data_IF_875360493140
#
_entry.id   IF_875360493140
#
_cell.length_a   1.000
_cell.length_b   1.000
_cell.length_c   1.000
_cell.angle_alpha   90.00
_cell.angle_beta   90.00
_cell.angle_gamma   90.00
#
_symmetry.space_group_name_H-M   'P 1'
#
loop_
_entity.id
_entity.type
_entity.pdbx_description
1 polymer ?
#
# COMPACT_ATOMS: atom_id res chain seq x y z
N UNK A 1 -14.41 -7.58 50.85
CA UNK A 1 -14.97 -6.06 50.70
C UNK A 1 -14.64 -5.27 48.94
N UNK A 2 -13.11 -6.05 48.66
CA UNK A 2 -12.42 -5.76 47.48
C UNK A 2 -12.57 -6.25 46.48
N UNK A 3 -13.11 -7.57 46.24
CA UNK A 3 -13.56 -8.21 45.02
C UNK A 3 -14.80 -8.15 44.57
N UNK A 4 -15.77 -7.80 45.66
CA UNK A 4 -17.62 -7.32 45.20
C UNK A 4 -17.02 -5.90 44.33
N UNK A 5 -16.31 -5.10 44.68
CA UNK A 5 -16.03 -3.63 44.32
C UNK A 5 -15.50 -4.34 42.58
N UNK A 6 -14.96 -4.89 42.55
CA UNK A 6 -14.27 -5.22 40.94
C UNK A 6 -14.91 -6.09 40.16
N UNK A 7 -15.89 -6.55 40.73
CA UNK A 7 -17.11 -7.84 40.14
C UNK A 7 -18.02 -6.67 39.90
N UNK A 8 -18.38 -5.58 40.98
CA UNK A 8 -19.62 -4.81 40.22
C UNK A 8 -19.03 -3.55 39.46
N UNK A 9 -17.59 -3.29 39.45
CA UNK A 9 -17.19 -2.58 37.90
C UNK A 9 -17.31 -2.94 36.56
N UNK A 10 -16.80 -4.56 36.46
CA UNK A 10 -16.85 -5.17 35.31
C UNK A 10 -18.41 -5.36 34.69
N UNK A 11 -19.50 -5.60 35.46
CA UNK A 11 -21.17 -5.95 35.00
C UNK A 11 -21.55 -4.62 35.74
N UNK A 12 -21.03 -3.61 35.94
CA UNK A 12 -22.10 -2.13 35.74
C UNK A 12 -22.20 -1.99 34.09
N UNK A 13 -20.86 -1.76 33.45
CA UNK A 13 -22.09 -1.64 32.38
C UNK A 13 -22.98 -2.30 31.16
N UNK A 14 -22.81 -3.51 31.24
CA UNK A 14 -23.76 -4.46 31.14
C UNK A 14 -25.00 -4.50 31.46
N UNK A 15 -24.75 -3.93 32.86
CA UNK A 15 -26.47 -3.71 33.57
C UNK A 15 -27.38 -2.61 32.58
N UNK A 16 -26.56 -1.06 32.49
CA UNK A 16 -26.66 -0.35 31.72
C UNK A 16 -27.02 -0.83 30.38
N UNK A 17 -26.36 -1.52 29.63
CA UNK A 17 -26.36 -1.79 28.14
C UNK A 17 -28.04 -2.54 28.47
N UNK A 18 -28.16 -3.66 29.40
CA UNK A 18 -29.79 -4.28 29.75
C UNK A 18 -30.52 -3.32 30.00
N UNK A 19 -30.83 -2.20 30.11
CA UNK A 19 -31.52 -1.35 31.01
C UNK A 19 -31.92 -0.31 29.80
N UNK A 20 -30.75 -0.01 29.04
CA UNK A 20 -30.90 0.86 27.72
C UNK A 20 -31.66 0.11 26.59
N UNK A 21 -31.71 -0.72 26.51
CA UNK A 21 -32.47 -2.12 25.61
C UNK A 21 -33.93 -1.91 25.72
N UNK A 22 -34.58 -1.85 26.90
CA UNK A 22 -36.04 -1.40 26.98
C UNK A 22 -36.19 0.00 26.36
N UNK A 23 -35.24 0.67 25.75
CA UNK A 23 -35.77 2.28 25.05
C UNK A 23 -35.56 2.05 23.58
N UNK A 24 -34.74 0.54 23.09
CA UNK A 24 -34.78 0.51 21.36
C UNK A 24 -35.97 -0.33 21.45
N UNK A 25 -36.32 0.12 19.81
CA UNK A 25 -37.28 -0.37 18.81
C UNK A 25 -37.09 -1.79 18.38
N UNK A 26 -38.27 -2.51 17.95
CA UNK A 26 -38.50 -4.06 18.16
C UNK A 26 -36.82 -4.23 17.13
N UNK A 27 -36.48 -3.81 15.64
CA UNK A 27 -35.78 -3.98 14.98
C UNK A 27 -34.18 -4.05 15.48
N UNK A 28 -34.10 -3.38 16.00
CA UNK A 28 -32.16 -3.15 16.80
C UNK A 28 -32.13 -3.93 17.84
N UNK A 29 -33.10 -4.88 18.67
CA UNK A 29 -33.23 -5.73 19.58
C UNK A 29 -33.00 -7.16 18.86
N UNK A 30 -33.72 -7.37 17.68
CA UNK A 30 -33.52 -8.64 16.55
C UNK A 30 -31.76 -8.44 16.13
N UNK A 31 -31.26 -7.19 15.71
CA UNK A 31 -29.82 -7.12 15.37
C UNK A 31 -28.96 -7.60 16.22
N UNK A 32 -28.86 -6.51 17.40
CA UNK A 32 -28.24 -6.98 19.01
C UNK A 32 -28.44 -8.72 19.34
N UNK A 33 -29.46 -9.50 19.28
CA UNK A 33 -29.45 -11.02 19.54
C UNK A 33 -28.30 -12.03 18.31
N UNK A 34 -28.81 -11.63 16.74
CA UNK A 34 -28.34 -12.13 15.99
C UNK A 34 -26.84 -11.80 15.93
N UNK A 35 -25.82 -10.31 16.51
CA UNK A 35 -24.73 -9.82 16.68
C UNK A 35 -23.94 -10.93 17.86
N UNK A 36 -24.77 -10.86 18.99
CA UNK A 36 -24.19 -11.79 20.10
C UNK A 36 -24.07 -13.22 20.02
N UNK A 37 -25.09 -13.65 19.08
CA UNK A 37 -24.93 -14.83 18.58
C UNK A 37 -23.80 -15.31 17.67
N UNK A 38 -23.29 -14.67 16.96
CA UNK A 38 -22.25 -14.80 16.02
C UNK A 38 -20.92 -14.34 16.66
N UNK A 39 -21.15 -13.45 18.41
CA UNK A 39 -19.97 -13.40 18.21
C UNK A 39 -19.42 -14.79 19.44
N UNK A 40 -20.54 -15.67 19.78
CA UNK A 40 -20.55 -16.63 20.36
C UNK A 40 -20.14 -17.93 19.53
N UNK A 41 -20.17 -18.20 18.43
CA UNK A 41 -20.24 -19.18 17.66
C UNK A 41 -18.32 -18.73 17.42
N UNK A 42 -17.67 -17.48 17.39
CA UNK A 42 -16.35 -17.30 16.89
C UNK A 42 -15.19 -18.10 18.09
N UNK A 43 -15.49 -17.97 19.13
CA UNK A 43 -15.36 -18.26 20.41
C UNK A 43 -14.86 -19.74 20.69
N UNK A 44 -16.33 -20.59 20.24
CA UNK A 44 -16.51 -22.54 19.93
C UNK A 44 -15.49 -23.07 19.01
N UNK A 45 -14.99 -21.94 18.14
CA UNK A 45 -14.13 -22.91 17.37
C UNK A 45 -12.97 -22.99 17.23
N UNK A 46 -12.52 -24.60 17.41
CA UNK A 46 -10.82 -24.39 17.89
C UNK A 46 -10.12 -24.46 17.26
N UNK A 47 -9.31 -23.80 17.47
CA UNK A 47 -8.22 -23.24 16.30
C UNK A 47 -6.75 -24.58 16.30
N UNK A 48 -7.15 -25.37 15.34
CA UNK A 48 -6.16 -26.67 14.93
C UNK A 48 -4.79 -26.08 14.35
N UNK A 49 -4.10 -26.06 15.04
CA UNK A 49 -2.58 -25.42 14.47
C UNK A 49 -2.55 -26.46 13.30
N UNK A 50 -1.62 -26.19 12.01
CA UNK A 50 -1.23 -26.69 10.97
C UNK A 50 0.21 -26.56 10.88
N UNK A 51 0.89 -27.61 10.93
CA UNK A 51 2.14 -28.23 11.04
C UNK A 51 2.78 -27.25 9.28
N UNK A 52 4.06 -26.88 9.84
CA UNK A 52 4.91 -26.40 8.44
C UNK A 52 5.75 -27.58 7.45
N UNK A 53 5.65 -27.09 6.51
CA UNK A 53 6.15 -28.71 5.61
C UNK A 53 7.38 -27.49 4.71
N UNK A 54 8.60 -27.58 5.77
CA UNK A 54 9.61 -27.96 4.70
C UNK A 54 9.99 -28.58 3.68
N UNK A 55 10.15 -28.24 1.85
CA UNK A 55 10.57 -29.72 0.99
C UNK A 55 12.37 -28.88 1.17
N UNK A 56 13.28 -30.23 1.28
CA UNK A 56 14.54 -30.22 1.41
C UNK A 56 14.52 -31.34 -0.08
N UNK A 57 15.63 -31.56 -0.42
CA UNK A 57 15.88 -32.52 -1.62
C UNK A 57 16.84 -32.03 -2.98
N UNK A 58 17.92 -31.88 -2.62
CA UNK A 58 19.18 -33.17 -2.86
C UNK A 58 19.21 -33.43 -4.34
N UNK A 59 20.28 -33.78 -5.27
CA UNK A 59 21.73 -33.10 -5.42
C UNK A 59 21.96 -33.57 -6.55
N UNK A 60 22.97 -32.98 -7.04
CA UNK A 60 23.90 -32.97 -8.29
C UNK A 60 24.32 -34.13 -8.86
N UNK A 61 25.03 -34.39 -10.02
CA UNK A 61 26.53 -34.01 -10.47
C UNK A 61 27.09 -33.74 -12.00
N UNK A 62 27.89 -33.05 -12.01
CA UNK A 62 29.30 -33.09 -12.42
C UNK A 62 29.75 -32.73 -13.95
N UNK A 63 30.54 -31.92 -13.83
CA UNK A 63 32.00 -32.00 -14.51
C UNK A 63 32.32 -31.64 -16.14
N UNK A 64 33.33 -30.73 -16.81
CA UNK A 64 34.48 -30.25 -16.81
C UNK A 64 35.41 -29.40 -17.39
N UNK A 65 35.90 -29.12 -17.28
CA UNK A 65 37.29 -28.41 -17.68
C UNK A 65 37.82 -27.05 -18.55
N UNK A 66 38.60 -27.04 -18.88
CA UNK A 66 40.16 -26.19 -18.00
C UNK A 66 40.47 -25.66 -19.18
N UNK A 67 41.47 -24.27 -19.02
CA UNK A 67 43.18 -23.43 -19.14
C UNK A 67 42.79 -22.74 -19.08
N UNK A 68 44.45 -22.52 -18.22
CA UNK A 68 45.12 -21.23 -18.53
C UNK A 68 46.42 -21.47 -19.21
N UNK A 69 47.11 -20.45 -20.24
CA UNK A 69 48.03 -19.73 -18.78
C UNK A 69 48.85 -18.45 -19.60
N UNK A 70 49.16 -17.60 -18.56
CA UNK A 70 50.25 -16.58 -18.40
C UNK A 70 50.90 -15.92 -19.14
N UNK A 71 51.45 -14.40 -18.88
CA UNK A 71 52.64 -14.14 -18.32
C UNK A 71 53.65 -12.68 -17.93
N UNK A 72 54.10 -12.85 -16.69
CA UNK A 72 54.73 -11.66 -16.50
C UNK A 72 55.45 -9.98 -17.36
N UNK A 73 55.64 -8.76 -16.68
CA UNK A 73 56.51 -8.65 -16.15
C UNK A 73 56.63 -6.99 -15.01
N UNK A 74 57.52 -7.39 -14.19
CA UNK A 74 58.19 -6.13 -13.75
C UNK A 74 58.91 -5.29 -14.12
N UNK A 75 59.29 -3.77 -13.95
CA UNK A 75 60.68 -2.93 -13.21
C UNK A 75 60.03 -1.67 -12.51
N UNK A 76 60.65 -1.56 -11.70
CA UNK A 76 60.77 -0.47 -10.67
C UNK A 76 61.14 1.01 -10.84
N UNK A 77 60.88 1.98 -9.78
CA UNK A 77 61.60 2.81 -9.26
C UNK A 77 62.03 4.07 -9.78
N UNK A 78 62.51 5.03 -9.80
CA UNK A 78 62.77 5.81 -9.02
C UNK A 78 61.92 7.65 -8.46
N UNK A 79 62.47 8.35 -7.06
CA UNK A 79 62.17 9.56 -6.06
C UNK A 79 62.25 10.62 -7.30
N UNK A 80 61.09 11.54 -6.55
CA UNK A 80 61.78 12.70 -5.33
C UNK A 80 60.76 13.79 -5.66
N UNK A 81 59.75 13.81 -3.92
CA UNK A 81 59.73 14.70 -2.86
C UNK A 81 59.16 15.98 -4.08
N UNK A 82 57.72 16.30 -3.67
CA UNK A 82 56.88 17.53 -3.39
C UNK A 82 55.74 18.03 -2.84
N UNK A 83 56.40 17.51 -1.27
CA UNK A 83 55.77 17.77 -0.43
C UNK A 83 55.71 19.11 0.00
N UNK A 84 54.15 19.62 -0.18
CA UNK A 84 54.05 20.87 0.43
C UNK A 84 52.70 21.99 -0.39
N UNK A 85 52.00 21.47 -1.32
CA UNK A 85 51.20 22.14 -1.84
C UNK A 85 49.87 21.47 -2.03
N UNK A 86 49.75 20.03 -2.11
CA UNK A 86 49.11 19.76 -2.22
C UNK A 86 47.73 19.45 -1.16
N UNK A 87 47.64 19.24 0.24
CA UNK A 87 46.74 19.83 0.88
C UNK A 87 46.08 21.10 1.20
N UNK A 88 46.25 21.74 0.57
CA UNK A 88 44.88 22.96 0.19
C UNK A 88 43.85 22.72 -0.77
N UNK A 89 44.87 21.62 -2.33
CA UNK A 89 43.78 21.53 -3.52
C UNK A 89 43.02 20.18 -3.41
N UNK A 90 43.56 19.52 -2.38
CA UNK A 90 42.59 18.26 -1.59
C UNK A 90 41.75 18.52 -0.79
N UNK A 91 41.72 19.60 -0.17
CA UNK A 91 40.50 20.33 0.92
C UNK A 91 39.67 21.03 0.11
N UNK A 92 40.14 22.04 -1.16
CA UNK A 92 38.85 22.89 -2.09
C UNK A 92 38.30 21.71 -2.14
N UNK A 93 38.94 20.47 -3.24
CA UNK A 93 37.95 19.47 -3.92
C UNK A 93 36.88 18.85 -3.55
N UNK A 94 37.37 18.60 -1.98
CA UNK A 94 36.49 17.93 -0.97
C UNK A 94 35.47 18.83 -0.43
N UNK A 95 35.43 20.40 -0.57
CA UNK A 95 34.73 20.58 -0.54
C UNK A 95 34.00 21.19 -0.87
N UNK A 96 34.35 21.30 -2.64
CA UNK A 96 33.62 20.94 -3.69
C UNK A 96 32.62 20.48 -3.78
N UNK A 97 33.32 18.85 -3.91
CA UNK A 97 32.18 17.63 -3.85
C UNK A 97 31.02 17.65 -2.97
N UNK A 98 32.04 17.64 -1.51
CA UNK A 98 30.51 17.95 -0.72
C UNK A 98 29.59 19.07 -0.35
N UNK A 99 29.47 19.90 -1.06
CA UNK A 99 28.53 20.89 -1.71
C UNK A 99 27.53 20.17 -2.85
N UNK A 100 28.79 20.31 -3.98
CA UNK A 100 27.90 19.47 -5.38
C UNK A 100 27.10 18.09 -4.57
N UNK A 101 26.87 17.41 -3.96
CA UNK A 101 26.59 16.74 -3.56
C UNK A 101 25.11 16.97 -2.04
N UNK A 102 25.47 17.60 -1.65
CA UNK A 102 24.29 18.14 -0.27
C UNK A 102 23.28 18.86 -1.85
N UNK A 103 23.70 19.66 -2.83
CA UNK A 103 22.77 20.69 -3.65
C UNK A 103 22.04 19.09 -4.37
N UNK A 104 22.39 18.46 -5.10
CA UNK A 104 21.86 16.89 -5.96
C UNK A 104 20.95 16.81 -4.98
N UNK A 105 21.50 16.29 -3.46
CA UNK A 105 20.63 15.45 -2.29
C UNK A 105 19.14 16.42 -2.63
N UNK A 106 19.50 18.01 -2.53
CA UNK A 106 18.23 18.56 -2.16
C UNK A 106 17.06 18.56 -3.37
N UNK A 107 17.93 18.40 -4.79
CA UNK A 107 17.67 18.57 -5.85
C UNK A 107 16.09 17.46 -5.76
N UNK A 108 16.81 16.35 -5.66
CA UNK A 108 16.36 14.71 -5.59
C UNK A 108 15.16 14.98 -4.56
N UNK A 109 15.51 16.01 -3.36
CA UNK A 109 14.67 15.62 -2.59
C UNK A 109 13.00 16.22 -3.09
N UNK A 110 13.03 17.21 -3.65
CA UNK A 110 12.06 18.15 -4.34
C UNK A 110 11.61 17.28 -5.19
N UNK A 111 12.09 16.27 -6.45
CA UNK A 111 11.69 15.92 -6.87
C UNK A 111 10.87 14.79 -6.63
N UNK A 112 10.94 13.67 -5.52
CA UNK A 112 10.58 12.81 -4.89
C UNK A 112 9.07 13.29 -4.06
N UNK A 113 9.44 14.68 -3.61
CA UNK A 113 8.37 15.53 -3.35
C UNK A 113 7.18 15.53 -4.05
N UNK A 114 7.82 16.47 -4.89
CA UNK A 114 6.99 16.63 -6.66
C UNK A 114 5.94 15.50 -6.73
N UNK A 115 6.86 14.44 -7.15
CA UNK A 115 6.01 13.17 -7.63
C UNK A 115 5.41 12.18 -6.67
N UNK A 116 5.28 12.76 -5.40
CA UNK A 116 4.25 12.40 -4.32
C UNK A 116 2.95 13.17 -4.54
N UNK A 117 3.44 14.51 -4.22
CA UNK A 117 2.03 15.36 -4.65
C UNK A 117 1.43 14.94 -5.78
N UNK A 118 1.92 14.45 -6.95
CA UNK A 118 1.43 14.08 -7.84
C UNK A 118 0.05 12.96 -8.20
N UNK A 119 0.81 11.87 -7.17
CA UNK A 119 0.15 10.59 -6.89
C UNK A 119 -0.88 11.14 -6.29
N UNK A 120 -1.10 12.29 -5.16
CA UNK A 120 -2.22 12.46 -4.18
C UNK A 120 -3.21 13.18 -5.18
N UNK A 121 -2.54 14.22 -6.08
CA UNK A 121 -3.66 14.73 -7.14
C UNK A 121 -4.19 14.07 -7.75
N UNK A 122 -3.72 13.13 -8.34
CA UNK A 122 -4.35 12.29 -8.55
C UNK A 122 -5.58 11.48 -8.16
N UNK A 123 -5.17 10.60 -6.63
CA UNK A 123 -6.16 10.04 -6.15
C UNK A 123 -7.59 11.06 -5.57
N UNK A 124 -7.17 12.46 -5.04
CA UNK A 124 -8.24 13.64 -4.73
C UNK A 124 -9.42 13.54 -6.08
N UNK A 125 -8.75 13.63 -7.13
CA UNK A 125 -10.16 13.31 -7.76
C UNK A 125 -10.55 12.11 -8.10
N UNK A 126 -10.67 11.12 -7.19
CA UNK A 126 -11.67 9.82 -7.05
C UNK A 126 -12.53 10.29 -5.36
N UNK A 127 -12.22 11.08 -4.71
CA UNK A 127 -12.70 11.12 -3.54
C UNK A 127 -14.01 11.85 -3.68
N UNK A 128 -14.55 12.70 -4.75
CA UNK A 128 -16.39 12.99 -4.89
C UNK A 128 -16.69 11.80 -5.51
N UNK A 129 -16.15 11.09 -6.55
CA UNK A 129 -16.77 10.01 -7.03
C UNK A 129 -17.30 8.78 -5.99
N UNK A 130 -15.99 8.41 -5.62
CA UNK A 130 -16.46 7.50 -4.42
C UNK A 130 -17.35 8.17 -3.37
N UNK A 131 -17.24 8.78 -2.69
CA UNK A 131 -18.77 9.43 -2.07
C UNK A 131 -19.78 8.97 -2.43
N UNK A 132 -20.33 9.76 -3.68
CA UNK A 132 -21.27 10.25 -4.57
C UNK A 132 -21.57 7.62 -4.71
N UNK A 133 -20.71 7.14 -5.03
CA UNK A 133 -20.91 5.63 -5.15
C UNK A 133 -21.13 5.33 -3.95
N UNK A 134 -20.62 5.73 -2.51
CA UNK A 134 -20.67 4.90 -0.91
C UNK A 134 -21.74 5.59 -1.28
N UNK A 135 -22.81 6.48 -1.33
CA UNK A 135 -24.07 7.57 -0.51
C UNK A 135 -24.64 6.26 -1.32
N UNK A 136 -24.72 6.00 -3.04
CA UNK A 136 -25.88 5.78 -3.46
C UNK A 136 -25.90 3.91 -2.88
N UNK A 137 -25.21 3.43 -2.85
CA UNK A 137 -24.88 2.13 -2.40
C UNK A 137 -25.59 2.12 -0.45
N UNK A 138 -25.38 2.84 0.00
CA UNK A 138 -25.97 3.51 1.25
C UNK A 138 -27.40 3.41 1.08
N UNK A 139 -27.84 4.14 0.08
CA UNK A 139 -29.11 4.66 0.01
C UNK A 139 -30.17 3.30 -0.50
N UNK A 140 -29.30 2.30 -1.10
CA UNK A 140 -30.10 1.38 -1.99
C UNK A 140 -30.15 -0.02 -0.64
N UNK A 141 -29.27 -0.02 0.62
CA UNK A 141 -29.54 -0.69 1.26
C UNK A 141 -30.52 -0.22 2.32
N UNK A 142 -30.83 1.17 2.40
CA UNK A 142 -31.72 1.55 3.20
C UNK A 142 -33.28 1.63 2.30
N UNK A 143 -33.08 1.88 1.27
CA UNK A 143 -34.65 1.69 0.36
C UNK A 143 -34.51 3.38 -0.22
N UNK A 144 -33.49 4.07 0.10
CA UNK A 144 -33.68 5.74 -0.23
C UNK A 144 -33.24 6.02 -1.56
N UNK A 145 -32.58 5.23 -2.03
CA UNK A 145 -32.23 5.03 -3.68
C UNK A 145 -33.07 3.83 -4.65
N UNK A 146 -32.95 4.43 -5.72
CA UNK A 146 -33.33 2.89 -6.84
C UNK A 146 -31.96 2.59 -7.44
N UNK A 147 -32.30 1.01 -7.89
CA UNK A 147 -31.25 0.30 -8.34
C UNK A 147 -30.35 1.19 -9.79
N UNK A 148 -31.08 2.22 -10.44
CA UNK A 148 -31.02 2.39 -11.03
C UNK A 148 -29.71 3.45 -10.99
N UNK A 149 -29.87 4.37 -10.20
CA UNK A 149 -29.13 5.52 -9.31
C UNK A 149 -27.56 4.72 -8.92
N UNK A 150 -28.17 3.50 -8.28
CA UNK A 150 -26.61 2.94 -7.98
C UNK A 150 -25.72 2.36 -8.77
N UNK A 151 -26.05 2.12 -10.18
CA UNK A 151 -25.98 1.46 -11.64
C UNK A 151 -24.89 2.44 -12.40
N UNK A 152 -25.72 4.00 -12.19
CA UNK A 152 -25.23 4.93 -13.13
C UNK A 152 -23.80 5.70 -11.75
N UNK A 153 -23.95 5.51 -9.99
CA UNK A 153 -22.71 5.83 -9.50
C UNK A 153 -21.70 4.73 -9.60
N UNK A 154 -21.77 3.43 -9.93
CA UNK A 154 -21.05 2.63 -10.37
C UNK A 154 -20.23 2.66 -11.51
N UNK A 155 -20.54 2.86 -12.76
CA UNK A 155 -20.57 2.94 -14.01
C UNK A 155 -19.57 4.20 -13.92
N UNK A 156 -20.07 5.30 -13.21
CA UNK A 156 -18.87 6.69 -13.27
C UNK A 156 -17.70 6.21 -12.64
N UNK A 157 -17.83 5.62 -11.21
CA UNK A 157 -16.87 5.53 -10.53
C UNK A 157 -15.65 4.00 -11.27
N UNK A 158 -16.39 2.99 -11.85
CA UNK A 158 -15.62 2.43 -13.16
C UNK A 158 -14.89 3.41 -13.85
N UNK A 159 -15.13 4.32 -14.42
CA UNK A 159 -14.88 5.14 -15.76
C UNK A 159 -13.53 5.93 -15.12
N UNK A 160 -14.05 6.15 -13.67
CA UNK A 160 -12.69 7.40 -12.84
C UNK A 160 -11.55 5.94 -12.54
N UNK A 161 -11.97 4.92 -12.31
CA UNK A 161 -10.76 3.64 -11.72
C UNK A 161 -10.40 3.85 -12.90
N UNK A 162 -10.50 3.17 -14.03
CA UNK A 162 -10.13 3.49 -15.65
C UNK A 162 -9.20 4.50 -16.16
N UNK A 163 -10.24 6.05 -15.80
CA UNK A 163 -9.30 6.76 -16.19
C UNK A 163 -7.47 6.97 -15.39
N UNK A 164 -7.80 6.51 -14.06
CA UNK A 164 -6.91 6.34 -12.89
C UNK A 164 -5.40 5.63 -13.15
N UNK A 165 -5.88 4.52 -13.24
CA UNK A 165 -5.29 3.80 -14.40
C UNK A 165 -4.30 4.05 -15.22
N UNK A 166 -5.18 4.81 -16.09
CA UNK A 166 -3.79 5.35 -17.42
C UNK A 166 -3.10 6.49 -17.00
N UNK A 167 -4.11 6.82 -15.69
CA UNK A 167 -3.35 8.48 -15.24
C UNK A 167 -1.82 8.00 -14.42
N UNK A 168 -1.74 7.04 -13.83
CA UNK A 168 -0.60 6.60 -13.07
C UNK A 168 0.25 5.93 -14.26
N UNK A 169 -0.38 4.88 -15.10
CA UNK A 169 0.55 3.98 -16.34
C UNK A 169 1.83 5.58 -17.00
N UNK A 170 0.77 6.76 -17.19
CA UNK A 170 1.44 7.61 -17.63
C UNK A 170 2.18 8.83 -16.81
N UNK A 171 2.56 8.34 -15.54
CA UNK A 171 2.92 9.38 -14.70
C UNK A 171 4.49 9.01 -14.95
N UNK A 172 5.27 10.66 -15.03
CA UNK A 172 6.57 10.57 -15.54
C UNK A 172 7.55 10.40 -14.36
N UNK A 173 8.30 9.59 -14.02
CA UNK A 173 9.55 9.96 -13.31
C UNK A 173 10.56 10.88 -13.69
N UNK A 174 11.03 11.37 -12.50
CA UNK A 174 11.94 12.76 -13.40
C UNK A 174 12.67 11.54 -13.40
N UNK A 175 13.66 12.21 -14.24
CA UNK A 175 15.19 11.32 -15.05
C UNK A 175 16.46 11.52 -14.36
N UNK A 176 16.40 12.95 -14.28
CA UNK A 176 17.26 13.45 -12.78
C UNK A 176 17.64 12.55 -11.99
N UNK A 177 16.56 12.10 -10.76
CA UNK A 177 16.93 10.80 -9.87
C UNK A 177 18.07 9.85 -10.31
N UNK A 178 18.45 9.54 -8.90
CA UNK A 178 19.09 8.21 -8.73
C UNK A 178 18.37 7.05 -9.15
N UNK A 179 19.27 5.65 -9.77
CA UNK A 179 18.76 4.64 -10.83
C UNK A 179 17.96 4.12 -9.27
N UNK A 180 18.29 3.65 -8.20
CA UNK A 180 17.71 3.07 -7.35
C UNK A 180 16.28 3.83 -6.89
N UNK A 181 16.18 5.27 -6.68
CA UNK A 181 14.74 5.92 -6.79
C UNK A 181 14.29 6.13 -7.47
N UNK A 182 14.81 6.06 -8.63
CA UNK A 182 13.69 6.01 -10.06
C UNK A 182 13.06 4.39 -10.72
N UNK A 183 13.89 3.51 -9.60
CA UNK A 183 13.18 1.95 -9.71
C UNK A 183 12.13 1.77 -9.01
N UNK A 184 12.25 2.52 -7.58
CA UNK A 184 10.87 2.47 -6.48
C UNK A 184 9.96 3.02 -7.30
N UNK A 185 9.91 4.29 -7.47
CA UNK A 185 8.99 5.89 -7.95
C UNK A 185 8.36 4.56 -9.40
N UNK A 186 9.22 3.95 -10.45
CA UNK A 186 8.61 3.32 -11.65
C UNK A 186 8.06 2.05 -11.13
N UNK A 187 8.27 1.25 -9.73
CA UNK A 187 7.57 0.55 -9.07
C UNK A 187 5.76 0.92 -8.73
N UNK A 188 6.18 2.37 -8.32
CA UNK A 188 4.85 2.51 -7.33
C UNK A 188 3.96 3.18 -8.93
N UNK A 189 4.64 3.77 -9.43
CA UNK A 189 3.32 3.75 -10.70
C UNK A 189 2.34 2.96 -11.21
N UNK A 190 3.90 1.39 -11.84
CA UNK A 190 2.93 0.40 -11.87
C UNK A 190 2.21 -0.18 -11.07
N UNK A 191 2.46 -0.07 -9.55
CA UNK A 191 1.36 -0.80 -8.68
C UNK A 191 -0.12 -0.20 -8.43
N UNK A 192 -0.01 1.16 -8.70
CA UNK A 192 -1.26 2.34 -8.52
C UNK A 192 -1.76 2.20 -9.78
N UNK A 193 -1.53 1.75 -10.78
CA UNK A 193 -1.92 1.35 -12.34
C UNK A 193 -2.79 0.11 -12.02
N UNK A 194 -1.90 -1.02 -11.59
CA UNK A 194 -2.49 -1.97 -11.19
C UNK A 194 -3.64 -2.11 -10.13
N UNK A 195 -3.82 -0.95 -9.15
CA UNK A 195 -4.78 -1.32 -8.03
C UNK A 195 -6.12 -0.63 -8.21
N UNK A 196 -5.86 0.35 -9.64
CA UNK A 196 -7.06 0.67 -10.15
C UNK A 196 -7.73 0.13 -11.44
N UNK A 197 -6.72 -0.89 -12.28
CA UNK A 197 -7.11 -1.65 -13.10
C UNK A 197 -8.27 -2.94 -11.96
N UNK A 198 -7.32 -3.20 -11.17
CA UNK A 198 -8.22 -4.01 -10.12
C UNK A 198 -9.60 -3.62 -9.27
N UNK A 199 -9.43 -2.02 -9.37
CA UNK A 199 -10.95 -1.72 -8.64
C UNK A 199 -11.83 -1.39 -9.58
N UNK A 200 -11.37 -1.16 -10.89
CA UNK A 200 -12.59 -0.96 -12.17
C UNK A 200 -13.05 -2.72 -12.35
N UNK A 201 -12.12 -3.98 -11.73
CA UNK A 201 -13.01 -4.99 -11.87
C UNK A 201 -13.82 -5.37 -10.88
N UNK A 202 -13.42 -4.42 -10.22
CA UNK A 202 -14.34 -4.81 -8.62
C UNK A 202 -16.18 -3.79 -8.98
N UNK A 203 -15.55 -2.46 -10.11
CA UNK A 203 -16.75 -2.23 -10.55
C UNK A 203 -17.81 -2.79 -11.21
N UNK A 204 -16.82 -3.47 -11.94
CA UNK A 204 -17.29 -4.27 -12.99
C UNK A 204 -18.25 -5.78 -12.41
N UNK A 205 -17.85 -6.26 -11.18
CA UNK A 205 -18.21 -7.03 -10.68
C UNK A 205 -19.96 -6.59 -9.88
N UNK A 206 -19.49 -5.20 -9.35
CA UNK A 206 -20.95 -4.79 -8.58
C UNK A 206 -21.96 -4.58 -9.70
N UNK A 207 -21.55 -3.81 -11.34
CA UNK A 207 -22.71 -3.94 -12.32
C UNK A 207 -23.40 -5.28 -12.27
N UNK A 208 -22.74 -6.52 -12.50
CA UNK A 208 -22.78 -7.81 -12.83
C UNK A 208 -23.98 -8.02 -11.94
N UNK A 209 -23.74 -7.72 -10.33
CA UNK A 209 -24.13 -8.42 -8.73
C UNK A 209 -25.56 -7.35 -9.37
N UNK A 210 -25.97 -6.21 -9.82
CA UNK A 210 -26.93 -5.52 -9.64
C UNK A 210 -27.93 -5.82 -11.15
N UNK A 211 -27.30 -6.75 -12.45
CA UNK A 211 -27.99 -6.84 -13.25
C UNK A 211 -28.83 -8.65 -12.79
N UNK A 212 -28.52 -9.53 -12.26
CA UNK A 212 -28.35 -10.51 -11.56
C UNK A 212 -28.61 -11.17 -10.06
N UNK A 213 -27.59 -10.40 -9.24
CA UNK A 213 -28.22 -10.32 -8.21
C UNK A 213 -27.19 -11.76 -7.30
N UNK A 214 -26.10 -12.36 -8.10
CA UNK A 214 -25.65 -13.51 -7.69
C UNK A 214 -24.48 -13.28 -6.66
N UNK A 215 -24.82 -14.01 -5.65
CA UNK A 215 -24.08 -13.41 -4.86
C UNK A 215 -22.51 -14.18 -5.16
N UNK A 216 -21.75 -14.87 -5.87
CA UNK A 216 -20.73 -14.93 -6.46
C UNK A 216 -19.77 -13.24 -7.38
N UNK A 217 -20.70 -12.40 -7.53
CA UNK A 217 -20.24 -11.18 -8.03
C UNK A 217 -19.80 -10.48 -6.77
N UNK A 218 -20.67 -10.76 -6.01
CA UNK A 218 -19.93 -10.03 -4.33
C UNK A 218 -18.47 -10.64 -3.71
N UNK A 219 -18.44 -11.60 -4.17
CA UNK A 219 -17.50 -12.41 -3.91
C UNK A 219 -16.46 -11.58 -4.64
N UNK A 220 -16.39 -11.52 -5.87
CA UNK A 220 -15.26 -11.04 -7.20
C UNK A 220 -15.30 -10.00 -6.72
N UNK A 221 -15.92 -9.31 -6.40
CA UNK A 221 -15.87 -7.43 -6.23
C UNK A 221 -15.14 -7.48 -4.51
N UNK A 222 -14.93 -8.25 -3.66
CA UNK A 222 -14.26 -8.38 -2.05
C UNK A 222 -12.96 -8.63 -2.54
N UNK A 223 -12.76 -9.99 -3.76
CA UNK A 223 -10.97 -10.31 -4.38
C UNK A 223 -10.61 -9.30 -4.91
N UNK A 224 -11.45 -8.94 -5.47
CA UNK A 224 -10.67 -7.79 -6.63
C UNK A 224 -10.17 -6.29 -5.91
N UNK A 225 -11.70 -5.82 -5.07
CA UNK A 225 -11.37 -4.50 -4.08
C UNK A 225 -9.88 -4.66 -3.02
N UNK A 226 -9.74 -6.09 -2.21
CA UNK A 226 -8.59 -6.47 -1.19
C UNK A 226 -7.40 -6.36 -2.15
N UNK A 227 -7.40 -7.10 -3.98
CA UNK A 227 -5.87 -7.07 -4.68
C UNK A 227 -5.99 -5.24 -4.61
N UNK A 228 -6.88 -4.89 -4.81
CA UNK A 228 -6.88 -2.89 -5.04
C UNK A 228 -5.76 -2.46 -3.96
N UNK A 229 -6.36 -2.71 -2.72
CA UNK A 229 -5.78 -2.32 -1.62
C UNK A 229 -4.44 -2.61 -1.51
N UNK A 230 -4.32 -3.74 -1.86
CA UNK A 230 -2.94 -4.16 -1.79
C UNK A 230 -1.68 -3.63 -2.80
N UNK A 231 -2.18 -3.52 -3.69
CA UNK A 231 -1.43 -2.84 -4.38
C UNK A 231 -1.38 -1.21 -4.39
N UNK A 232 -2.47 -0.74 -3.84
CA UNK A 232 -2.38 0.66 -3.49
C UNK A 232 -1.06 0.82 -2.16
N UNK A 233 -1.21 0.03 -1.29
CA UNK A 233 -0.05 0.30 0.13
C UNK A 233 1.54 -0.51 -0.82
N UNK A 234 1.03 -1.19 -1.36
CA UNK A 234 2.67 -1.48 -2.27
C UNK A 234 3.27 -0.33 -2.60
N UNK A 235 2.74 0.68 -3.69
CA UNK A 235 2.56 1.47 -3.78
C UNK A 235 3.26 2.74 -3.38
N UNK A 236 1.96 2.99 -2.09
CA UNK A 236 2.75 3.99 -0.96
C UNK A 236 3.50 3.61 -0.50
N UNK A 237 4.14 2.11 -0.02
CA UNK A 237 5.20 2.01 0.22
C UNK A 237 6.31 2.14 -0.34
N UNK A 238 6.37 1.71 -1.89
CA UNK A 238 7.54 1.75 -2.41
C UNK A 238 8.08 3.59 -2.44
N UNK A 239 6.89 4.65 -2.85
CA UNK A 239 7.10 6.14 -2.81
C UNK A 239 7.42 6.42 -1.03
N UNK A 240 7.65 5.77 -0.23
CA UNK A 240 8.04 6.19 1.13
C UNK A 240 9.64 5.82 1.01
N UNK A 241 9.82 4.29 0.49
CA UNK A 241 11.29 3.90 0.51
C UNK A 241 11.95 5.17 -0.58
N UNK A 242 11.60 4.97 -1.96
CA UNK A 242 11.81 6.40 -2.02
C UNK A 242 12.49 7.77 -1.14
N UNK A 243 11.29 8.35 -0.58
CA UNK A 243 12.03 9.52 0.14
C UNK A 243 12.99 8.69 1.57
N UNK A 244 13.38 7.70 1.80
CA UNK A 244 14.25 7.38 2.71
C UNK A 244 15.23 7.26 1.79
N UNK A 245 15.15 6.96 0.49
CA UNK A 245 16.74 6.92 -0.26
C UNK A 245 17.33 8.04 -0.56
N UNK A 246 16.23 9.18 -0.44
CA UNK A 246 16.80 10.36 -0.99
C UNK A 246 17.26 10.86 0.94
N UNK A 247 16.72 10.52 1.77
CA UNK A 247 17.03 11.41 3.18
C UNK A 247 16.25 12.12 3.80
N UNK A 248 14.88 11.95 3.34
CA UNK A 248 13.55 12.66 4.25
C UNK A 248 12.89 11.54 4.89
N UNK A 249 12.99 12.22 6.10
CA UNK A 249 12.65 11.69 7.33
C UNK A 249 11.18 11.20 7.19
N UNK A 250 10.31 10.10 7.69
CA UNK A 250 9.17 9.76 7.62
C UNK A 250 8.81 9.92 9.42
N UNK A 251 8.30 11.53 9.44
CA UNK A 251 7.92 11.64 10.55
C UNK A 251 6.61 11.25 10.63
N UNK A 252 6.67 10.37 11.33
CA UNK A 252 5.52 9.59 11.96
C UNK A 252 4.92 10.98 13.07
N UNK A 253 3.62 11.93 12.53
CA UNK A 253 2.67 12.52 13.30
C UNK A 253 1.94 11.79 13.84
#
# INVERSE_FOLDING_TARGET
MKLLRVLAWIFLPFIIIFVSWKKLGKVARIGGAIWAGLVLLIIVIPTEEKPNVTATGETEPAVSQEKAPKVDKAVAVVDTKNEKTDDQKAKEEAKLKAKTDAASKKANQKEVLAFEKSVYALEETMSPIMSTYQEAMTGLGNGTVDIYTVYEATENAKKAADHLQSKFYNLEVPESLPKDVKTKLNGATSDLSTAYYSKGKAFDAVLEFLDDQKPSHMSKFKDEIAMSDSFVMNGILKIMEAKEAVGLKLDAK
#
